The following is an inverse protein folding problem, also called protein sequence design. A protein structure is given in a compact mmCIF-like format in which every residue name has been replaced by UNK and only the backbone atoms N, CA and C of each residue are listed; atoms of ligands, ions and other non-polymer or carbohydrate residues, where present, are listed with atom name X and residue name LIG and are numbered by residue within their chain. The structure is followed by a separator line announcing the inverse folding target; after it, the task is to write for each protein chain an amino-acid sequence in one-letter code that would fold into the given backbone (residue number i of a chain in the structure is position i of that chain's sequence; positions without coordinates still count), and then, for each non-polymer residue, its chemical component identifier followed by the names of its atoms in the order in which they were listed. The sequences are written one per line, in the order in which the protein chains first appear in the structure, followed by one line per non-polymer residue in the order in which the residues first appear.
data_IF_630860353336
#
_entry.id   IF_630860353336
#
_cell.length_a   1.000
_cell.length_b   1.000
_cell.length_c   1.000
_cell.angle_alpha   90.00
_cell.angle_beta   90.00
_cell.angle_gamma   90.00
#
_symmetry.space_group_name_H-M   'P 1'
#
loop_
_entity.id
_entity.type
_entity.pdbx_description
1 polymer ?
#
# COMPACT_ATOMS: atom_id res chain seq x y z
N UNK A 1 -31.64 -2.28 -35.35
CA UNK A 1 -30.68 -2.25 -34.14
C UNK A 1 -30.66 -3.64 -33.75
N UNK A 2 -29.13 -3.67 -33.84
CA UNK A 2 -28.21 -4.78 -33.87
C UNK A 2 -26.72 -4.52 -33.23
N UNK A 3 -26.30 -5.10 -31.58
CA UNK A 3 -25.58 -4.93 -31.45
C UNK A 3 -24.36 -5.47 -32.13
N UNK A 4 -23.57 -4.87 -32.03
CA UNK A 4 -22.20 -4.51 -32.66
C UNK A 4 -21.09 -5.95 -32.51
N UNK A 5 -20.25 -7.07 -33.09
CA UNK A 5 -19.92 -8.88 -32.56
C UNK A 5 -18.64 -7.69 -32.26
N UNK A 6 -17.73 -7.74 -31.02
CA UNK A 6 -16.55 -7.68 -30.17
C UNK A 6 -16.67 -6.53 -29.71
N UNK A 7 -17.28 -6.66 -28.35
CA UNK A 7 -17.34 -6.06 -27.41
C UNK A 7 -16.19 -6.15 -26.62
N UNK A 8 -15.15 -5.61 -26.42
CA UNK A 8 -13.83 -6.39 -25.37
C UNK A 8 -13.99 -6.46 -24.04
N UNK A 9 -14.13 -7.99 -23.38
CA UNK A 9 -13.91 -8.08 -22.43
C UNK A 9 -12.62 -7.86 -21.83
N UNK A 10 -12.52 -6.93 -21.07
CA UNK A 10 -11.45 -6.81 -20.34
C UNK A 10 -10.50 -7.41 -19.41
N UNK A 11 -9.65 -8.56 -19.77
CA UNK A 11 -9.24 -9.61 -19.25
C UNK A 11 -9.32 -10.73 -19.46
N UNK A 12 -9.80 -11.90 -20.73
CA UNK A 12 -10.37 -12.82 -20.24
C UNK A 12 -9.65 -13.99 -19.76
N UNK A 13 -8.45 -14.10 -19.36
CA UNK A 13 -7.48 -14.72 -18.75
C UNK A 13 -7.45 -15.00 -17.17
N UNK A 14 -7.61 -13.13 -16.28
CA UNK A 14 -7.55 -13.77 -15.07
C UNK A 14 -9.16 -13.41 -14.46
N UNK A 15 -9.89 -14.11 -14.21
CA UNK A 15 -11.19 -14.05 -13.60
C UNK A 15 -11.16 -13.43 -12.05
N UNK A 16 -12.21 -12.60 -11.87
CA UNK A 16 -12.22 -12.41 -10.07
C UNK A 16 -12.37 -13.68 -9.70
N UNK A 17 -11.75 -14.27 -8.33
CA UNK A 17 -10.84 -12.71 -7.63
C UNK A 17 -9.62 -12.94 -7.49
N UNK A 18 -8.88 -13.73 -8.91
CA UNK A 18 -7.21 -13.71 -9.09
C UNK A 18 -6.49 -12.45 -8.81
N UNK A 19 -7.16 -11.32 -9.45
CA UNK A 19 -6.30 -10.10 -9.78
C UNK A 19 -6.27 -9.72 -7.88
N UNK A 20 -7.49 -9.78 -7.34
CA UNK A 20 -7.36 -9.47 -5.87
C UNK A 20 -6.90 -9.73 -5.15
N UNK A 21 -6.31 -11.21 -4.99
CA UNK A 21 -5.72 -11.96 -4.10
C UNK A 21 -4.52 -11.81 -4.37
N UNK A 22 -4.29 -11.21 -5.70
CA UNK A 22 -2.75 -11.29 -6.55
C UNK A 22 -2.13 -9.88 -5.50
N UNK A 23 -3.48 -8.96 -6.01
CA UNK A 23 -3.14 -7.35 -4.83
C UNK A 23 -2.58 -7.76 -3.23
N UNK A 24 -3.36 -8.69 -2.34
CA UNK A 24 -3.40 -9.00 -1.60
C UNK A 24 -2.09 -9.95 -0.98
N UNK A 25 -1.60 -10.56 -1.72
CA UNK A 25 -0.40 -11.29 -1.58
C UNK A 25 1.17 -9.85 -1.55
N UNK A 26 0.82 -9.17 -2.61
CA UNK A 26 1.71 -8.26 -3.10
C UNK A 26 1.83 -7.33 -1.21
N UNK A 27 0.38 -7.26 -0.95
CA UNK A 27 0.23 -6.00 -0.01
C UNK A 27 1.49 -6.88 1.50
N UNK A 28 0.64 -8.04 1.02
CA UNK A 28 1.51 -8.95 2.42
C UNK A 28 2.75 -9.26 2.67
N UNK A 29 3.56 -9.13 1.52
CA UNK A 29 4.67 -9.04 0.91
C UNK A 29 5.33 -7.86 1.37
N UNK A 30 5.19 -6.83 1.35
CA UNK A 30 5.43 -5.11 1.35
C UNK A 30 5.13 -5.23 3.08
N UNK A 31 4.12 -6.01 3.63
CA UNK A 31 4.12 -5.44 4.89
C UNK A 31 5.64 -6.65 5.98
N UNK A 32 5.86 -7.77 5.13
CA UNK A 32 6.37 -9.08 5.98
C UNK A 32 8.13 -8.91 5.19
N UNK A 33 8.18 -8.44 4.10
CA UNK A 33 9.46 -8.62 3.15
C UNK A 33 9.87 -6.84 3.27
N UNK A 34 8.95 -5.40 3.17
CA UNK A 34 9.51 -4.52 2.43
C UNK A 34 10.37 -3.95 3.25
N UNK A 35 10.67 -4.21 4.42
CA UNK A 35 11.73 -3.80 5.08
C UNK A 35 13.55 -3.44 4.57
N UNK A 36 13.86 -5.20 3.78
CA UNK A 36 14.28 -5.22 3.39
C UNK A 36 14.89 -4.54 1.98
N UNK A 37 14.31 -3.66 1.64
CA UNK A 37 13.68 -3.12 0.42
C UNK A 37 13.56 -1.40 0.91
N UNK A 38 13.60 -1.08 2.31
CA UNK A 38 13.39 0.03 2.86
C UNK A 38 12.36 0.97 2.90
N UNK A 39 10.58 0.13 2.59
CA UNK A 39 9.82 0.03 2.89
C UNK A 39 9.65 0.15 3.68
N UNK A 40 8.14 0.65 4.95
CA UNK A 40 7.74 0.80 5.66
C UNK A 40 6.24 -0.15 5.89
N UNK A 41 6.45 -1.34 6.32
CA UNK A 41 5.03 -1.73 6.28
C UNK A 41 4.18 -1.21 7.18
N UNK A 42 4.43 -0.33 7.86
CA UNK A 42 3.23 -0.05 9.01
C UNK A 42 2.76 1.25 8.45
N UNK A 43 2.99 1.58 7.47
CA UNK A 43 2.69 3.22 7.06
C UNK A 43 2.68 2.72 5.84
N UNK A 44 1.63 1.84 4.95
CA UNK A 44 1.11 1.45 4.00
C UNK A 44 -0.30 2.21 3.44
N UNK A 45 -0.69 2.83 2.45
CA UNK A 45 -1.85 3.37 1.91
C UNK A 45 -1.93 2.51 0.79
N UNK A 46 -3.69 2.43 0.16
CA UNK A 46 -3.48 1.89 -1.13
C UNK A 46 -4.88 2.93 -1.64
N UNK A 47 -4.14 2.73 -3.24
CA UNK A 47 -5.23 4.03 -3.95
C UNK A 47 -5.34 3.17 -5.49
N UNK A 48 -6.57 3.91 -6.37
CA UNK A 48 -6.50 3.41 -7.05
C UNK A 48 -7.73 3.83 -7.78
N UNK A 49 -7.60 4.42 -9.33
CA UNK A 49 -8.73 4.71 -10.11
C UNK A 49 -9.60 4.13 -10.76
N UNK A 50 -11.12 4.83 -11.55
CA UNK A 50 -11.73 3.42 -12.22
C UNK A 50 -11.87 2.46 -11.69
N UNK A 51 -11.73 0.74 -12.14
CA UNK A 51 -11.55 -0.21 -12.19
C UNK A 51 -10.46 -0.81 -10.65
N UNK A 52 -9.52 -0.01 -10.90
CA UNK A 52 -8.40 0.09 -9.66
C UNK A 52 -8.74 1.01 -8.61
N UNK A 53 -9.98 1.91 -8.40
CA UNK A 53 -10.61 1.79 -7.31
C UNK A 53 -11.09 1.23 -6.48
N UNK A 54 -12.27 -0.15 -7.25
CA UNK A 54 -12.80 -1.14 -7.05
C UNK A 54 -11.73 -2.07 -6.25
N UNK A 55 -10.42 -2.83 -6.94
CA UNK A 55 -9.55 -3.21 -6.22
C UNK A 55 -9.12 -2.76 -5.25
N UNK A 56 -8.58 -1.16 -4.60
CA UNK A 56 -8.17 -0.82 -3.63
C UNK A 56 -9.50 -0.58 -2.42
N UNK A 57 -10.73 -0.96 -2.74
CA UNK A 57 -11.82 -0.93 -1.62
C UNK A 57 -12.19 -2.67 -1.36
N UNK A 58 -11.85 -3.32 -2.07
CA UNK A 58 -11.99 -4.63 -1.75
C UNK A 58 -10.74 -5.23 -1.04
N UNK A 59 -9.51 -4.63 -1.70
CA UNK A 59 -7.81 -4.75 -0.70
C UNK A 59 -8.02 -4.63 0.69
N UNK A 60 -8.96 -3.18 0.87
CA UNK A 60 -8.65 -2.99 2.80
C UNK A 60 -9.99 -3.69 3.55
N UNK A 61 -11.05 -4.21 3.18
CA UNK A 61 -12.09 -5.15 3.21
C UNK A 61 -11.58 -6.39 3.60
N UNK A 62 -10.75 -6.95 2.79
CA UNK A 62 -9.86 -8.23 3.12
C UNK A 62 -8.58 -7.73 4.10
N UNK A 63 -7.87 -6.34 4.05
CA UNK A 63 -7.24 -6.53 4.83
C UNK A 63 -7.60 -6.34 6.69
N UNK A 64 -8.82 -5.59 6.12
CA UNK A 64 -9.46 -5.81 7.60
C UNK A 64 -9.96 -6.90 7.89
N UNK A 65 -10.87 -7.70 7.19
CA UNK A 65 -10.99 -8.98 7.37
C UNK A 65 -9.94 -9.74 8.24
N UNK A 66 -8.99 -9.62 7.72
CA UNK A 66 -7.69 -11.26 7.39
C UNK A 66 -6.76 -10.53 8.73
N UNK A 67 -6.47 -9.18 8.95
CA UNK A 67 -6.18 -8.67 10.19
C UNK A 67 -4.69 -8.54 10.39
N UNK A 68 -3.54 -9.35 8.71
CA UNK A 68 -2.50 -9.69 8.74
C UNK A 68 -1.71 -8.47 8.09
N UNK A 69 -2.38 -7.94 7.26
CA UNK A 69 -2.47 -6.53 6.36
C UNK A 69 -2.80 -5.10 7.03
N UNK A 70 -1.84 -4.15 7.82
CA UNK A 70 -2.19 -2.95 8.10
C UNK A 70 -2.48 -1.89 7.43
N UNK A 71 -3.55 -1.41 6.73
CA UNK A 71 -3.32 0.03 6.05
C UNK A 71 -3.93 1.35 7.05
N UNK A 72 -2.77 1.77 6.83
CA UNK A 72 -2.97 3.28 7.28
C UNK A 72 -4.38 4.78 7.04
N UNK A 73 -4.66 4.78 7.66
CA UNK A 73 -5.84 5.78 7.54
C UNK A 73 -5.44 6.99 7.11
N UNK A 74 -5.86 7.34 5.42
CA UNK A 74 -5.46 8.90 4.99
C UNK A 74 -5.74 10.25 5.41
N UNK A 75 -6.73 10.00 6.80
CA UNK A 75 -7.18 10.93 7.70
C UNK A 75 -5.93 11.61 8.37
N UNK A 76 -5.46 10.73 8.85
CA UNK A 76 -4.46 10.78 9.90
C UNK A 76 -3.38 12.17 9.41
N UNK A 77 -2.96 12.94 10.44
CA UNK A 77 -1.78 13.86 9.64
C UNK A 77 -1.05 13.58 8.76
N UNK A 78 -0.41 14.24 7.55
CA UNK A 78 0.47 13.73 6.78
C UNK A 78 1.69 13.33 7.45
N UNK A 79 2.56 12.08 7.44
CA UNK A 79 3.62 11.52 8.29
C UNK A 79 4.58 13.30 8.04
N UNK A 80 4.80 13.49 9.69
CA UNK A 80 5.46 15.10 9.79
C UNK A 80 6.25 15.52 9.16
N UNK A 81 6.28 16.05 7.90
CA UNK A 81 7.04 16.86 7.43
C UNK A 81 7.86 18.06 8.08
N UNK A 82 8.88 17.65 9.45
CA UNK A 82 9.32 18.53 9.98
C UNK A 82 10.17 19.29 8.99
N UNK A 83 9.56 20.35 8.75
CA UNK A 83 10.50 21.07 8.41
C UNK A 83 10.96 22.28 9.37
N UNK A 84 12.30 22.20 9.22
CA UNK A 84 12.99 23.31 10.49
C UNK A 84 12.33 24.46 10.27
N UNK A 85 12.23 25.70 11.43
CA UNK A 85 12.17 27.27 10.71
C UNK A 85 12.77 27.47 9.92
N UNK A 86 13.80 27.17 9.06
CA UNK A 86 14.79 27.42 8.42
C UNK A 86 14.92 26.62 6.89
N UNK A 87 13.39 25.87 6.69
CA UNK A 87 13.56 25.36 5.28
C UNK A 87 14.07 24.18 4.54
N UNK A 88 15.14 23.62 5.81
CA UNK A 88 15.92 22.54 4.83
C UNK A 88 16.01 21.01 5.49
N UNK A 89 15.84 20.66 4.85
CA UNK A 89 15.58 18.90 5.16
C UNK A 89 16.56 17.99 5.87
N UNK A 90 15.68 18.05 6.77
CA UNK A 90 16.34 16.70 8.10
C UNK A 90 15.86 15.52 7.54
N UNK A 91 16.58 14.80 6.99
CA UNK A 91 16.86 13.24 6.60
C UNK A 91 17.27 12.87 8.39
N UNK A 92 15.95 12.33 9.02
CA UNK A 92 16.68 11.71 10.55
C UNK A 92 16.82 10.31 10.13
N UNK A 93 18.36 10.71 10.02
CA UNK A 93 19.27 8.57 10.46
C UNK A 93 19.06 8.71 11.56
N UNK A 94 18.96 6.92 11.23
CA UNK A 94 18.29 5.88 12.31
C UNK A 94 19.37 6.48 13.72
N UNK A 95 18.65 6.30 15.07
CA UNK A 95 19.78 6.05 16.09
C UNK A 95 20.55 4.72 16.40
N UNK A 96 21.63 4.62 16.23
CA UNK A 96 22.41 3.75 16.52
C UNK A 96 22.58 3.00 18.00
N UNK A 97 22.75 1.96 18.59
CA UNK A 97 22.57 1.65 19.36
C UNK A 97 23.71 2.21 20.35
N UNK A 98 23.10 2.38 21.76
CA UNK A 98 23.85 3.18 22.99
C UNK A 98 25.08 2.24 23.24
N UNK A 99 25.90 2.25 23.27
CA UNK A 99 26.82 1.59 24.11
C UNK A 99 27.51 2.76 25.01
N UNK A 100 27.10 2.05 26.40
CA UNK A 100 28.02 3.08 27.48
C UNK A 100 28.40 1.74 27.74
N UNK A 101 30.37 2.58 28.27
CA UNK A 101 31.23 1.35 28.99
C UNK A 101 32.05 2.67 29.68
N UNK A 102 32.24 2.75 30.81
CA UNK A 102 33.45 3.23 31.44
C UNK A 102 32.18 3.65 32.67
#
# INVERSE_FOLDING_TARGET
MTAWPNSPSISPEAKYPTVIEQNYAAAQWVVNKGAEKGLDGSRMVVAGDSVGGNMAAVLAIMAKERGDVGLDDLRGPPPAMVLNRRGRRAVRRGRGPRQQAA
#
